data_IF_227396194231
#
_entry.id   IF_227396194231
#
_cell.length_a   1.000
_cell.length_b   1.000
_cell.length_c   1.000
_cell.angle_alpha   90.00
_cell.angle_beta   90.00
_cell.angle_gamma   90.00
#
_symmetry.space_group_name_H-M   'P 1'
#
loop_
_entity.id
_entity.type
_entity.pdbx_description
1 polymer ?
#
# COMPACT_ATOMS: atom_id res chain seq x y z
N UNK A 1 -11.60 -4.26 17.51
CA UNK A 1 -10.80 -5.03 16.58
C UNK A 1 -11.89 -6.06 16.13
N UNK A 2 -13.45 -6.38 16.46
CA UNK A 2 -14.02 -7.29 15.35
C UNK A 2 -14.55 -6.54 14.49
N UNK A 3 -14.45 -5.35 14.45
CA UNK A 3 -14.82 -4.82 13.06
C UNK A 3 -14.01 -4.33 12.14
N UNK A 4 -12.69 -5.34 12.61
CA UNK A 4 -11.95 -4.99 11.08
C UNK A 4 -12.41 -6.36 10.02
N UNK A 5 -12.25 -5.89 8.86
CA UNK A 5 -12.40 -6.75 7.55
C UNK A 5 -11.59 -7.62 7.06
N UNK A 6 -10.86 -8.24 5.73
CA UNK A 6 -10.25 -8.61 5.17
C UNK A 6 -8.79 -7.16 5.13
N UNK A 7 -7.90 -7.86 5.27
CA UNK A 7 -6.24 -7.08 5.39
C UNK A 7 -5.48 -6.98 4.26
N UNK A 8 -5.07 -6.05 3.88
CA UNK A 8 -4.89 -5.95 2.80
C UNK A 8 -3.24 -5.58 2.62
N UNK A 9 -2.56 -6.43 1.38
CA UNK A 9 -0.95 -5.31 1.42
C UNK A 9 -1.23 -4.36 0.22
N UNK A 10 -0.52 -3.33 0.26
CA UNK A 10 -0.30 -2.70 -1.13
C UNK A 10 1.15 -2.44 -1.50
N UNK A 11 1.18 -3.00 -2.37
CA UNK A 11 2.77 -2.82 -3.03
C UNK A 11 3.22 -1.71 -3.77
N UNK A 12 4.18 -1.48 -3.94
CA UNK A 12 4.92 -0.65 -4.52
C UNK A 12 4.74 -0.59 -6.07
N UNK A 13 3.82 0.41 -6.65
CA UNK A 13 3.79 0.77 -8.36
C UNK A 13 5.04 0.92 -8.57
N UNK A 14 5.11 0.55 -10.07
CA UNK A 14 6.24 0.61 -10.78
C UNK A 14 5.32 1.20 -12.26
N UNK A 15 6.30 1.49 -13.37
CA UNK A 15 5.65 2.01 -14.77
C UNK A 15 4.89 1.02 -15.42
N UNK A 16 5.52 0.02 -15.81
CA UNK A 16 4.65 -1.11 -15.76
C UNK A 16 3.85 -1.89 -15.61
N UNK A 17 3.40 -2.09 -13.68
CA UNK A 17 2.79 -2.49 -12.96
C UNK A 17 2.10 -1.59 -11.83
N UNK A 18 1.13 -1.70 -11.53
CA UNK A 18 -0.12 -0.79 -10.73
C UNK A 18 -1.34 -1.94 -10.58
N UNK A 19 -0.91 -2.44 -9.44
CA UNK A 19 -2.25 -3.05 -9.06
C UNK A 19 -3.42 -2.08 -8.26
N UNK A 20 -4.75 -2.75 -8.53
CA UNK A 20 -5.84 -2.54 -7.66
C UNK A 20 -6.26 -3.22 -6.67
N UNK A 21 -6.21 -4.52 -6.96
CA UNK A 21 -6.71 -5.42 -6.27
C UNK A 21 -6.88 -5.46 -4.65
N UNK A 22 -5.87 -5.06 -3.94
CA UNK A 22 -6.19 -4.34 -2.60
C UNK A 22 -7.26 -3.19 -2.51
N UNK A 23 -7.16 -2.39 -3.10
CA UNK A 23 -8.45 -1.79 -3.30
C UNK A 23 -9.78 -2.19 -3.75
N UNK A 24 -10.01 -3.58 -4.50
CA UNK A 24 -11.31 -4.12 -4.59
C UNK A 24 -11.74 -4.61 -3.44
N UNK A 25 -10.77 -5.26 -2.43
CA UNK A 25 -10.72 -5.59 -0.83
C UNK A 25 -11.19 -4.60 -0.15
N UNK A 26 -10.74 -3.39 -0.33
CA UNK A 26 -10.79 -2.74 0.39
C UNK A 26 -12.35 -1.95 0.65
N UNK A 27 -13.14 -1.70 -0.80
CA UNK A 27 -14.35 -1.12 -0.64
C UNK A 27 -15.35 -2.32 -1.04
N UNK A 28 -14.63 -4.43 -0.52
CA UNK A 28 -15.75 -4.91 -0.03
C UNK A 28 -15.85 -4.49 0.89
N UNK A 29 -14.62 -5.04 1.93
CA UNK A 29 -15.00 -4.13 3.78
C UNK A 29 -16.24 -3.06 3.86
N UNK A 30 -15.51 -1.89 3.13
CA UNK A 30 -16.72 -0.83 3.45
C UNK A 30 -17.74 -1.09 3.40
N UNK A 31 -18.27 -1.62 2.43
CA UNK A 31 -19.87 -1.76 1.34
C UNK A 31 -19.83 -2.93 2.71
N UNK A 32 -19.54 -3.54 3.47
CA UNK A 32 -19.94 -4.18 4.63
C UNK A 32 -19.75 -3.46 6.04
N UNK A 33 -19.41 -2.57 5.91
CA UNK A 33 -19.13 -1.52 7.33
C UNK A 33 -17.98 -1.74 8.30
N UNK A 34 -16.86 -2.50 7.36
CA UNK A 34 -15.93 -2.95 7.94
C UNK A 34 -14.67 -1.95 8.00
N UNK A 35 -14.10 -1.64 8.78
CA UNK A 35 -12.32 -1.43 9.14
C UNK A 35 -11.32 -2.33 8.34
N UNK A 36 -10.48 -1.31 6.88
CA UNK A 36 -9.79 -2.57 6.33
C UNK A 36 -8.28 -2.42 6.94
N UNK A 37 -7.12 -2.96 7.83
CA UNK A 37 -6.08 -3.25 8.21
C UNK A 37 -5.12 -2.63 7.13
N UNK A 38 -4.30 -2.01 6.31
CA UNK A 38 -3.81 -1.69 5.16
C UNK A 38 -2.24 -2.09 5.45
N UNK A 39 -1.72 -3.08 5.48
CA UNK A 39 -0.06 -3.27 5.36
C UNK A 39 0.76 -2.48 4.01
N UNK A 40 1.85 -2.20 4.41
CA UNK A 40 2.81 -0.94 3.06
C UNK A 40 3.37 -2.30 3.25
N UNK A 41 4.10 -2.07 2.00
CA UNK A 41 5.09 -2.51 0.90
C UNK A 41 6.49 -1.99 1.35
N UNK A 42 7.51 -3.21 2.15
CA UNK A 42 8.82 -3.10 2.16
C UNK A 42 10.07 -3.66 1.16
N UNK A 43 10.66 -2.66 0.80
CA UNK A 43 12.13 -3.11 0.25
C UNK A 43 13.48 -2.73 0.26
N UNK A 44 13.62 -3.87 0.79
CA UNK A 44 15.11 -4.10 1.52
C UNK A 44 15.87 -5.04 1.02
N UNK A 45 17.17 -4.74 0.46
CA UNK A 45 18.40 -5.23 -0.03
C UNK A 45 17.98 -5.80 -1.32
N UNK A 46 17.57 -5.26 -2.38
CA UNK A 46 17.36 -4.94 -3.41
C UNK A 46 18.32 -4.73 -3.95
N UNK A 47 19.29 -5.82 -5.10
CA UNK A 47 19.70 -5.96 -5.60
C UNK A 47 19.90 -4.85 -7.11
N UNK A 48 20.85 -3.71 -6.68
CA UNK A 48 20.61 -2.78 -8.47
C UNK A 48 21.16 -4.25 -9.40
N UNK A 49 19.98 -3.72 -10.94
CA UNK A 49 20.35 -4.97 -12.14
C UNK A 49 21.39 -4.00 -12.48
N UNK A 50 22.00 -3.69 -12.70
CA UNK A 50 23.35 -3.13 -13.47
C UNK A 50 24.56 -4.05 -12.13
N UNK A 51 24.43 -3.59 -10.93
CA UNK A 51 25.14 -4.53 -9.94
C UNK A 51 25.16 -6.01 -10.07
N UNK A 52 23.90 -6.66 -10.28
CA UNK A 52 23.53 -7.89 -10.57
C UNK A 52 24.27 -8.62 -11.47
N UNK A 53 24.12 -7.68 -12.95
CA UNK A 53 24.73 -8.32 -13.93
C UNK A 53 25.92 -8.23 -13.95
N UNK A 54 26.70 -7.70 -13.23
CA UNK A 54 28.42 -7.52 -13.04
C UNK A 54 28.75 -8.54 -11.52
N UNK A 55 27.99 -9.32 -11.57
CA UNK A 55 28.04 -10.14 -9.97
C UNK A 55 28.43 -9.22 -8.72
N UNK A 56 28.56 -8.18 -8.75
CA UNK A 56 29.05 -7.58 -7.64
C UNK A 56 27.30 -6.81 -6.66
N UNK A 57 27.60 -7.74 -5.20
CA UNK A 57 26.83 -7.64 -4.25
C UNK A 57 27.00 -5.93 -3.80
N UNK A 58 25.73 -5.21 -4.86
CA UNK A 58 25.66 -3.05 -4.13
C UNK A 58 24.37 -4.09 -4.08
N UNK A 59 24.05 -3.52 -3.33
CA UNK A 59 22.57 -2.83 -2.72
C UNK A 59 21.74 -1.78 -2.63
N UNK A 60 20.34 -1.55 -3.09
CA UNK A 60 19.68 -0.43 -3.26
C UNK A 60 19.57 0.04 -1.67
N UNK A 61 19.63 1.12 -1.15
CA UNK A 61 19.30 1.73 0.13
C UNK A 61 17.65 1.33 0.29
N UNK A 62 17.27 0.73 1.89
CA UNK A 62 15.96 0.34 2.20
C UNK A 62 14.83 1.37 1.73
N UNK A 63 13.81 0.84 1.44
CA UNK A 63 12.24 1.70 1.06
C UNK A 63 11.38 1.10 1.70
N UNK A 64 10.73 1.79 2.64
CA UNK A 64 9.69 1.75 2.57
C UNK A 64 9.01 2.85 2.73
N UNK A 65 7.28 1.73 2.66
CA UNK A 65 6.32 2.64 2.13
C UNK A 65 5.69 3.89 3.30
N UNK A 66 5.41 5.31 2.69
CA UNK A 66 4.70 5.35 3.76
C UNK A 66 3.13 6.06 3.54
N UNK A 67 2.31 6.55 4.75
CA UNK A 67 1.34 6.12 4.56
C UNK A 67 0.52 6.91 3.35
N UNK A 68 1.28 8.30 3.58
CA UNK A 68 0.71 9.11 2.09
C UNK A 68 1.25 8.57 0.66
N UNK A 69 1.78 7.71 0.35
CA UNK A 69 1.94 7.03 -0.61
C UNK A 69 1.08 5.97 -0.52
N UNK A 70 1.12 5.04 0.05
CA UNK A 70 -0.27 4.38 -0.07
C UNK A 70 -1.70 5.05 -0.24
N UNK A 71 -1.92 6.00 0.71
CA UNK A 71 -3.45 6.44 0.24
C UNK A 71 -3.09 7.12 -1.47
N UNK A 72 -2.56 7.80 -1.80
CA UNK A 72 -2.53 8.22 -3.13
C UNK A 72 -2.85 6.82 -4.28
N UNK A 73 -2.16 5.78 -3.61
CA UNK A 73 -2.21 4.66 -4.79
C UNK A 73 -3.53 4.36 -4.27
N UNK A 74 -4.27 4.34 -3.10
CA UNK A 74 -5.70 3.65 -2.90
C UNK A 74 -6.83 4.83 -3.85
N UNK A 75 -6.42 6.13 -3.79
CA UNK A 75 -7.27 6.98 -4.14
C UNK A 75 -7.09 6.97 -5.78
N UNK A 76 -6.38 6.80 -6.69
CA UNK A 76 -6.02 6.44 -8.25
C UNK A 76 -6.87 5.06 -8.45
N UNK A 77 -6.40 4.21 -7.38
CA UNK A 77 -7.25 2.68 -7.66
C UNK A 77 -8.94 3.21 -7.64
N UNK A 78 -9.34 3.56 -6.77
CA UNK A 78 -10.90 4.13 -6.63
C UNK A 78 -11.11 5.16 -8.08
N UNK A 79 -10.35 5.52 -8.56
CA UNK A 79 -10.34 6.39 -9.49
C UNK A 79 -11.13 5.34 -10.55
N UNK A 80 -9.54 4.72 -11.02
CA UNK A 80 -9.71 3.45 -11.99
C UNK A 80 -10.74 2.73 -11.86
N UNK A 81 -11.17 2.31 -10.70
CA UNK A 81 -11.84 1.32 -10.83
C UNK A 81 -13.34 1.82 -10.63
N UNK A 82 -13.90 3.12 -10.73
CA UNK A 82 -14.70 3.93 -10.82
C UNK A 82 -15.57 4.03 -9.62
N UNK A 83 -14.92 3.81 -8.28
CA UNK A 83 -15.86 3.51 -6.84
C UNK A 83 -15.64 5.15 -6.41
N UNK A 84 -15.61 6.02 -6.69
CA UNK A 84 -15.18 6.90 -5.97
C UNK A 84 -16.49 7.89 -5.07
N UNK A 85 -17.75 6.92 -5.22
CA UNK A 85 -18.80 7.33 -4.53
C UNK A 85 -18.67 6.53 -3.18
N UNK A 86 -17.45 5.89 -3.10
CA UNK A 86 -16.91 4.81 -1.50
C UNK A 86 -15.50 5.52 -1.30
N UNK A 87 -14.58 5.56 -2.21
CA UNK A 87 -13.58 6.55 -2.03
C UNK A 87 -12.82 7.55 -2.78
N UNK A 88 -12.45 8.28 -2.20
CA UNK A 88 -12.51 10.04 -2.37
C UNK A 88 -11.95 10.88 -1.26
N UNK A 89 -11.45 11.97 -2.22
CA UNK A 89 -10.88 12.81 -0.95
C UNK A 89 -10.79 13.01 0.32
N UNK A 90 -12.12 12.84 0.44
CA UNK A 90 -12.95 12.65 1.50
C UNK A 90 -12.91 11.94 2.80
N UNK A 91 -12.28 10.81 2.23
CA UNK A 91 -12.28 9.67 2.74
C UNK A 91 -11.28 9.64 4.02
N UNK A 92 -11.59 9.39 4.72
CA UNK A 92 -10.77 9.27 6.31
C UNK A 92 -9.53 8.03 6.17
N UNK A 93 -8.45 8.51 6.46
CA UNK A 93 -7.42 7.68 6.33
C UNK A 93 -6.88 7.43 7.83
N UNK A 94 -6.94 6.78 8.59
CA UNK A 94 -5.96 6.62 9.88
C UNK A 94 -4.51 5.66 9.77
N UNK A 95 -3.22 6.83 9.24
CA UNK A 95 -2.15 6.70 9.20
C UNK A 95 -1.29 6.21 10.85
N UNK A 96 -0.88 5.14 10.77
CA UNK A 96 -0.04 4.67 11.98
C UNK A 96 1.50 4.27 11.67
N UNK A 97 2.10 4.92 12.45
CA UNK A 97 3.89 4.15 12.45
C UNK A 97 4.17 3.82 13.79
N UNK A 98 5.20 3.34 13.78
CA UNK A 98 6.30 2.96 14.82
C UNK A 98 5.25 2.05 16.25
N UNK A 99 4.14 1.73 15.65
CA UNK A 99 3.36 0.91 16.30
C UNK A 99 3.99 0.16 17.55
N UNK A 100 3.64 0.00 18.94
CA UNK A 100 4.44 -0.42 19.94
C UNK A 100 6.24 -0.13 20.28
N UNK A 101 6.25 0.46 19.58
CA UNK A 101 7.95 1.18 19.63
C UNK A 101 7.54 2.47 21.26
N UNK A 102 8.77 2.11 21.96
CA UNK A 102 8.86 2.85 23.35
C UNK A 102 9.31 4.49 23.39
N UNK A 103 9.94 4.48 22.17
CA UNK A 103 10.61 5.73 21.76
C UNK A 103 10.10 6.48 20.35
#
# INVERSE_FOLDING_TARGET
>A
LYHFGETVSIVFWTDTWRPTSFCEKIIENRRRGLHTLCLLDIKVKEQDEASYMKKKKTYLPPRFMTTSQAASQILESAKELQVEDLINDNTLFLGAARIGWSD
#
